data_IF_954960695168
#
_entry.id   IF_954960695168
#
_cell.length_a   1.000
_cell.length_b   1.000
_cell.length_c   1.000
_cell.angle_alpha   90.00
_cell.angle_beta   90.00
_cell.angle_gamma   90.00
#
_symmetry.space_group_name_H-M   'P 1'
#
loop_
_entity.id
_entity.type
_entity.pdbx_description
1 polymer ?
#
# COMPACT_ATOMS: atom_id res chain seq x y z
N UNK A 1 24.30 13.77 -13.56
CA UNK A 1 22.89 12.87 -13.13
C UNK A 1 23.10 12.86 -11.45
N UNK A 2 22.35 13.67 -10.95
CA UNK A 2 22.38 13.53 -9.11
C UNK A 2 21.95 12.23 -9.01
N UNK A 3 22.25 12.11 -7.48
CA UNK A 3 22.21 10.35 -6.97
C UNK A 3 21.10 10.07 -6.68
N UNK A 4 20.09 9.40 -8.04
CA UNK A 4 18.87 9.08 -7.40
C UNK A 4 17.94 8.83 -6.20
N UNK A 5 19.14 8.87 -5.07
CA UNK A 5 18.68 8.40 -3.89
C UNK A 5 18.13 9.87 -3.12
N UNK A 6 18.67 10.98 -3.65
CA UNK A 6 17.81 12.19 -3.20
C UNK A 6 17.21 13.16 -3.85
N UNK A 7 16.55 11.93 -4.72
CA UNK A 7 15.19 12.28 -5.68
C UNK A 7 13.87 12.67 -4.88
N UNK A 8 12.85 13.35 -5.15
CA UNK A 8 11.85 14.29 -4.43
C UNK A 8 10.91 13.66 -5.54
N UNK A 9 9.68 12.60 -5.24
CA UNK A 9 8.85 12.46 -5.70
C UNK A 9 7.65 13.92 -5.71
N UNK A 10 7.10 14.59 -6.89
CA UNK A 10 6.09 15.27 -6.46
C UNK A 10 4.93 15.21 -7.86
N UNK A 11 3.98 15.47 -6.87
CA UNK A 11 2.46 15.65 -8.01
C UNK A 11 2.32 16.78 -8.88
N UNK A 12 2.64 16.49 -10.33
CA UNK A 12 1.70 17.32 -10.95
C UNK A 12 0.44 17.13 -11.74
N UNK A 13 -0.45 18.04 -12.17
CA UNK A 13 -1.71 17.60 -12.63
C UNK A 13 -1.84 17.86 -14.10
N UNK A 14 -2.63 16.75 -14.55
CA UNK A 14 -2.53 16.34 -16.04
C UNK A 14 -3.57 15.63 -16.28
N UNK A 15 -4.25 16.25 -17.86
CA UNK A 15 -5.83 15.59 -18.13
C UNK A 15 -5.22 14.17 -18.76
N UNK A 16 -4.20 13.86 -18.62
CA UNK A 16 -3.65 12.60 -19.23
C UNK A 16 -3.18 11.32 -18.21
N UNK A 17 -3.06 11.61 -17.02
CA UNK A 17 -2.63 11.54 -15.78
C UNK A 17 -2.53 9.70 -15.49
N UNK A 18 -1.86 9.15 -15.33
CA UNK A 18 -2.19 7.35 -14.81
C UNK A 18 -2.25 7.06 -13.67
N UNK A 19 -2.34 8.42 -12.71
CA UNK A 19 -2.96 8.44 -11.11
C UNK A 19 -4.32 8.87 -11.21
N UNK A 20 -5.00 8.82 -10.06
CA UNK A 20 -5.52 9.47 -9.41
C UNK A 20 -5.55 9.77 -7.86
N UNK A 21 -5.64 10.79 -7.61
CA UNK A 21 -5.08 11.59 -6.07
C UNK A 21 -5.91 11.98 -5.66
N UNK A 22 -6.32 11.59 -4.49
CA UNK A 22 -7.35 12.12 -3.67
C UNK A 22 -6.97 13.14 -2.32
N UNK A 23 -5.98 12.56 -1.73
CA UNK A 23 -4.97 13.34 -0.73
C UNK A 23 -3.38 14.11 -1.49
N UNK A 24 -2.82 15.41 -0.82
CA UNK A 24 -1.85 15.59 -0.82
C UNK A 24 -1.55 15.90 0.75
N UNK A 25 -0.16 15.62 1.16
CA UNK A 25 0.35 16.74 2.43
C UNK A 25 0.23 18.01 2.33
N UNK A 26 -0.28 18.76 3.03
CA UNK A 26 -0.77 19.72 3.52
C UNK A 26 0.86 20.56 3.73
N UNK A 27 1.89 19.88 3.79
CA UNK A 27 2.96 20.50 4.49
C UNK A 27 3.96 19.68 3.72
N UNK A 28 5.12 20.42 2.46
CA UNK A 28 6.06 19.17 1.84
C UNK A 28 7.19 18.19 2.55
N UNK A 29 7.10 18.49 3.69
CA UNK A 29 8.04 17.89 4.74
C UNK A 29 7.37 16.69 5.65
N UNK A 30 5.92 16.22 5.10
CA UNK A 30 5.20 15.10 5.40
C UNK A 30 5.46 14.30 4.37
N UNK A 31 5.44 14.72 2.87
CA UNK A 31 5.81 13.56 2.33
C UNK A 31 7.56 13.06 1.75
N UNK A 32 7.51 11.53 1.17
CA UNK A 32 8.83 12.05 0.89
C UNK A 32 9.64 11.24 2.35
N UNK A 33 8.98 10.80 2.87
CA UNK A 33 9.55 10.52 4.46
C UNK A 33 10.49 9.05 4.36
N UNK A 34 11.39 9.15 4.55
CA UNK A 34 12.64 7.75 4.99
C UNK A 34 13.42 8.18 6.33
N UNK A 35 14.00 6.71 6.01
CA UNK A 35 14.74 7.10 7.24
C UNK A 35 15.99 5.89 6.90
N UNK A 36 17.54 5.78 7.37
CA UNK A 36 18.27 5.00 7.13
C UNK A 36 18.29 4.06 8.35
N UNK A 37 18.26 2.50 7.75
CA UNK A 37 18.46 1.71 8.70
C UNK A 37 19.37 0.63 8.14
N UNK A 38 20.92 -0.05 9.00
CA UNK A 38 21.16 -1.09 7.89
C UNK A 38 21.50 -0.67 6.42
N UNK A 39 21.93 0.58 6.38
CA UNK A 39 22.41 0.86 4.85
C UNK A 39 21.35 0.53 4.05
N UNK A 40 19.73 0.62 4.33
CA UNK A 40 18.77 0.25 3.07
C UNK A 40 17.77 1.79 3.71
N UNK A 41 17.23 2.19 2.59
CA UNK A 41 16.13 2.87 3.14
C UNK A 41 14.76 2.43 3.50
N UNK A 42 14.53 2.89 4.50
CA UNK A 42 13.08 2.94 5.12
C UNK A 42 11.73 3.93 4.65
N UNK A 43 10.47 3.39 4.81
CA UNK A 43 9.45 4.44 4.85
C UNK A 43 9.11 4.85 5.97
N UNK A 44 9.08 6.17 6.16
CA UNK A 44 9.11 6.76 7.91
C UNK A 44 7.40 7.15 7.57
N UNK A 45 6.48 6.73 6.76
CA UNK A 45 5.05 6.98 7.26
C UNK A 45 4.03 5.71 6.86
N UNK A 46 4.66 4.34 7.79
CA UNK A 46 4.14 3.10 7.39
C UNK A 46 2.74 2.88 8.77
N UNK A 47 2.62 3.94 9.50
CA UNK A 47 1.59 4.20 10.30
C UNK A 47 0.50 4.98 9.98
N UNK A 48 0.87 5.14 8.88
CA UNK A 48 -0.34 5.69 8.04
C UNK A 48 -0.64 5.63 6.88
N UNK A 49 0.37 4.99 6.34
CA UNK A 49 -0.44 4.75 4.75
C UNK A 49 0.35 3.49 4.26
N UNK A 50 -0.58 2.49 3.73
CA UNK A 50 0.12 1.44 3.50
C UNK A 50 -0.76 0.92 1.75
N UNK A 51 0.17 0.84 1.18
CA UNK A 51 0.39 0.82 -0.49
C UNK A 51 0.02 -1.44 -0.82
N UNK A 52 -0.39 -1.35 -2.31
CA UNK A 52 -1.04 -2.42 -2.68
C UNK A 52 -0.63 -2.37 -4.11
N UNK A 53 -0.26 -3.56 -4.80
CA UNK A 53 0.03 -3.37 -5.95
C UNK A 53 -0.24 -4.71 -6.84
N UNK A 54 -1.12 -4.89 -8.27
CA UNK A 54 -1.39 -5.62 -8.78
C UNK A 54 -0.84 -5.67 -9.85
N UNK A 55 0.78 -6.63 -10.54
CA UNK A 55 1.15 -6.45 -11.67
C UNK A 55 0.55 -7.01 -12.88
N UNK A 56 0.79 -6.54 -13.73
CA UNK A 56 0.24 -6.99 -14.58
C UNK A 56 1.03 -7.97 -15.65
N UNK A 57 0.73 -9.10 -16.01
CA UNK A 57 1.70 -10.21 -16.75
C UNK A 57 1.48 -9.64 -18.36
N UNK A 58 2.76 -9.88 -19.09
CA UNK A 58 3.03 -9.01 -20.31
C UNK A 58 2.25 -10.31 -21.55
N UNK A 59 1.87 -11.78 -20.87
CA UNK A 59 1.15 -12.41 -22.00
C UNK A 59 -0.25 -12.35 -21.83
N UNK A 60 -1.19 -12.28 -22.75
CA UNK A 60 -2.69 -12.06 -23.08
C UNK A 60 -3.28 -13.04 -21.99
N UNK A 61 -3.95 -12.48 -21.36
CA UNK A 61 -5.03 -13.42 -20.39
C UNK A 61 -5.84 -14.48 -21.38
N UNK A 62 -6.63 -15.07 -20.98
CA UNK A 62 -6.92 -16.32 -21.13
C UNK A 62 -8.27 -15.72 -21.80
N UNK A 63 -9.03 -14.53 -21.39
CA UNK A 63 -10.02 -14.07 -22.33
C UNK A 63 -9.96 -13.20 -23.17
N UNK A 64 -8.40 -12.75 -23.70
CA UNK A 64 -7.62 -11.86 -25.11
C UNK A 64 -8.17 -10.37 -24.11
N UNK A 65 -8.83 -10.13 -23.18
CA UNK A 65 -8.24 -8.63 -22.45
C UNK A 65 -7.42 -8.69 -21.63
N UNK A 66 -6.39 -7.50 -22.10
CA UNK A 66 -5.35 -7.20 -21.44
C UNK A 66 -5.49 -6.57 -20.17
N UNK A 67 -5.31 -7.24 -18.99
CA UNK A 67 -4.82 -6.31 -18.03
C UNK A 67 -4.00 -5.27 -17.39
N UNK A 68 -4.52 -4.69 -16.95
CA UNK A 68 -3.69 -3.40 -16.78
C UNK A 68 -2.63 -3.50 -15.47
N UNK A 69 -1.59 -2.96 -15.08
CA UNK A 69 -1.07 -2.45 -13.55
C UNK A 69 -1.48 -1.67 -13.37
N UNK A 70 -1.86 -2.00 -11.97
CA UNK A 70 -2.76 -1.59 -11.03
C UNK A 70 -2.03 -1.24 -9.71
N UNK A 71 -2.13 -0.42 -8.90
CA UNK A 71 -1.28 0.26 -7.56
C UNK A 71 -2.52 1.04 -6.78
N UNK A 72 -2.64 0.81 -5.55
CA UNK A 72 -3.68 1.89 -4.83
C UNK A 72 -2.48 2.03 -3.59
N UNK A 73 -3.17 3.31 -2.58
CA UNK A 73 -2.66 3.65 -1.19
C UNK A 73 -3.24 3.70 -0.39
N UNK A 74 -3.55 3.01 0.79
CA UNK A 74 -4.81 3.26 1.34
C UNK A 74 -4.32 4.01 2.78
N UNK A 75 -4.88 5.11 3.02
CA UNK A 75 -4.74 5.91 4.58
C UNK A 75 -5.56 5.04 5.72
N UNK A 76 -4.58 4.77 6.64
CA UNK A 76 -4.89 3.94 8.00
C UNK A 76 -5.25 5.10 8.76
N UNK A 77 -6.46 4.92 9.43
CA UNK A 77 -6.60 5.82 10.64
C UNK A 77 -5.72 6.03 11.26
N UNK A 78 -5.66 7.37 11.39
CA UNK A 78 -4.23 8.56 12.65
C UNK A 78 -4.94 8.96 13.45
N UNK A 79 -5.19 8.63 15.04
CA UNK A 79 -5.59 9.83 15.93
C UNK A 79 -5.29 10.71 16.15
N UNK A 80 -3.93 11.19 15.69
CA UNK A 80 -3.93 12.46 15.56
C UNK A 80 -4.44 13.05 14.07
N UNK A 81 -4.90 12.72 13.25
CA UNK A 81 -5.41 13.17 11.98
C UNK A 81 -7.11 13.39 12.38
N UNK A 82 -7.49 12.37 13.07
CA UNK A 82 -8.97 12.62 13.08
C UNK A 82 -8.91 12.84 14.57
N UNK A 83 -10.18 14.06 14.74
CA UNK A 83 -9.91 14.19 15.90
C UNK A 83 -11.58 13.80 16.47
N UNK A 84 -11.32 13.51 17.75
CA UNK A 84 -12.61 12.86 18.11
C UNK A 84 -14.11 13.33 18.06
N UNK A 85 -13.89 14.63 18.01
CA UNK A 85 -14.86 15.84 18.16
C UNK A 85 -15.78 16.21 16.85
N UNK A 86 -14.58 15.66 15.84
CA UNK A 86 -15.68 15.44 14.40
C UNK A 86 -16.23 14.55 14.10
N UNK A 87 -17.50 14.86 13.35
CA UNK A 87 -18.23 13.73 12.25
C UNK A 87 -17.08 12.94 11.98
N UNK A 88 -18.12 11.54 11.52
CA UNK A 88 -17.12 10.71 11.08
C UNK A 88 -17.10 11.14 9.49
N UNK A 89 -17.75 11.54 9.04
CA UNK A 89 -18.06 12.18 7.65
C UNK A 89 -16.63 13.04 7.39
N UNK A 90 -16.55 13.80 8.27
CA UNK A 90 -15.23 14.66 7.94
C UNK A 90 -13.86 14.24 8.48
N UNK A 91 -13.87 12.64 8.96
CA UNK A 91 -12.63 11.77 8.96
C UNK A 91 -11.81 12.01 7.75
N UNK A 92 -10.55 12.23 7.30
CA UNK A 92 -9.61 12.35 6.60
C UNK A 92 -9.01 10.76 6.54
N UNK A 93 -9.04 10.08 7.09
CA UNK A 93 -8.74 8.60 6.90
C UNK A 93 -9.40 7.59 6.79
N UNK A 94 -9.14 6.14 6.71
CA UNK A 94 -9.65 5.05 6.29
C UNK A 94 -10.46 5.00 5.17
N UNK A 95 -9.83 5.77 4.27
CA UNK A 95 -9.88 5.85 2.51
C UNK A 95 -8.52 5.59 1.80
N UNK A 96 -9.09 4.95 0.54
CA UNK A 96 -7.56 5.68 -0.46
C UNK A 96 -7.64 6.71 -0.85
N UNK A 97 -6.28 7.34 -1.23
CA UNK A 97 -5.42 8.83 -1.07
C UNK A 97 -4.79 8.38 -2.46
N UNK A 98 -4.75 7.48 -3.11
CA UNK A 98 -4.15 7.57 -4.54
C UNK A 98 -4.33 5.84 -5.16
N UNK A 99 -5.00 5.97 -6.33
CA UNK A 99 -4.73 4.89 -7.24
C UNK A 99 -4.35 5.22 -8.36
N UNK A 100 -3.92 4.06 -9.22
CA UNK A 100 -2.96 3.99 -10.30
C UNK A 100 -3.78 2.82 -11.61
N UNK A 101 -3.90 3.19 -12.32
CA UNK A 101 -4.33 1.89 -13.62
C UNK A 101 -3.82 2.57 -14.73
N UNK A 102 -2.87 1.47 -15.45
CA UNK A 102 -2.23 2.35 -16.46
C UNK A 102 -1.37 0.35 -17.52
N UNK A 103 -1.14 0.61 -18.44
CA UNK A 103 -0.28 -0.42 -19.17
C UNK A 103 0.62 -0.05 -20.11
N UNK A 104 2.16 0.31 -18.91
CA UNK A 104 2.85 0.72 -20.19
C UNK A 104 3.55 -0.33 -21.15
N UNK A 105 4.01 0.53 -22.01
CA UNK A 105 5.12 -0.78 -22.72
C UNK A 105 6.35 -1.13 -22.24
N UNK A 106 6.87 -0.88 -21.18
CA UNK A 106 7.70 -1.20 -20.56
C UNK A 106 7.38 -1.09 -18.84
N UNK A 107 8.24 -2.60 -18.33
CA UNK A 107 7.45 -3.16 -16.92
C UNK A 107 8.44 -2.43 -16.19
N UNK A 108 9.60 -2.02 -16.38
CA UNK A 108 10.45 -0.90 -15.58
C UNK A 108 9.85 0.37 -15.10
N UNK A 109 9.15 0.70 -16.24
CA UNK A 109 8.09 2.28 -16.13
C UNK A 109 6.71 1.83 -15.04
N UNK A 110 6.14 0.57 -14.64
CA UNK A 110 5.12 0.76 -13.87
C UNK A 110 5.97 0.24 -12.62
N UNK A 111 6.84 -0.64 -12.79
CA UNK A 111 7.70 -0.88 -11.32
C UNK A 111 8.49 0.82 -10.61
N UNK A 112 8.77 1.89 -11.46
CA UNK A 112 8.78 3.00 -11.08
C UNK A 112 7.66 3.45 -10.77
N UNK A 113 6.69 3.68 -11.55
CA UNK A 113 6.01 4.28 -10.55
C UNK A 113 5.29 3.65 -9.68
N UNK A 114 5.56 2.93 -9.40
CA UNK A 114 4.97 1.96 -7.76
C UNK A 114 5.73 2.63 -7.01
N UNK A 115 7.16 2.92 -7.24
CA UNK A 115 8.11 3.05 -6.30
C UNK A 115 8.03 4.60 -5.94
N UNK A 116 7.34 5.12 -6.89
CA UNK A 116 7.60 6.86 -6.74
C UNK A 116 5.98 6.84 -5.96
N UNK A 117 5.55 6.59 -6.02
CA UNK A 117 4.05 6.22 -5.25
C UNK A 117 4.19 6.03 -4.10
N UNK A 118 5.29 5.04 -3.48
CA UNK A 118 5.14 4.54 -2.88
C UNK A 118 6.80 5.77 -1.72
N UNK A 119 7.14 6.04 -2.00
CA UNK A 119 8.35 7.11 -2.16
C UNK A 119 7.64 8.55 -1.21
N UNK A 120 6.37 8.75 -2.45
CA UNK A 120 5.79 9.99 -1.94
C UNK A 120 5.13 9.86 -0.65
N UNK A 121 4.30 8.81 -0.32
CA UNK A 121 3.81 8.59 0.80
C UNK A 121 4.32 8.28 1.87
N UNK A 122 5.43 7.69 1.90
CA UNK A 122 6.61 7.02 3.00
C UNK A 122 5.82 6.09 3.51
N UNK A 123 5.64 4.95 2.59
CA UNK A 123 5.01 3.32 3.19
C UNK A 123 5.68 2.10 2.02
N UNK A 124 4.87 1.35 2.81
CA UNK A 124 5.54 0.12 2.34
C UNK A 124 4.27 -0.68 1.44
N UNK A 125 4.42 -1.65 0.78
CA UNK A 125 3.91 -1.96 -0.29
C UNK A 125 3.23 -3.31 0.04
N UNK A 126 2.27 -3.88 0.18
CA UNK A 126 1.97 -5.58 0.12
C UNK A 126 1.82 -5.98 -1.59
N UNK A 127 2.74 -6.09 -2.13
CA UNK A 127 2.63 -6.71 -3.97
C UNK A 127 1.53 -7.92 -3.89
N UNK A 128 1.58 -8.05 -5.00
CA UNK A 128 0.49 -10.06 -5.88
C UNK A 128 1.69 -10.05 -6.43
N UNK A 129 2.17 -11.37 -5.76
CA UNK A 129 3.50 -12.19 -6.18
C UNK A 129 3.63 -13.15 -6.99
N UNK A 130 1.88 -12.81 -8.14
CA UNK A 130 2.08 -13.99 -9.18
C UNK A 130 3.04 -13.69 -10.31
N UNK A 131 3.77 -12.26 -10.16
CA UNK A 131 4.67 -11.93 -10.73
C UNK A 131 5.57 -11.06 -10.36
N UNK A 132 6.46 -11.51 -10.44
CA UNK A 132 7.96 -10.86 -9.25
C UNK A 132 8.39 -9.40 -9.69
N UNK A 133 7.71 -8.65 -10.94
CA UNK A 133 7.96 -7.38 -11.31
C UNK A 133 7.97 -6.07 -10.26
N UNK A 134 7.40 -5.95 -9.19
CA UNK A 134 7.13 -5.03 -8.16
C UNK A 134 8.44 -5.10 -6.87
N UNK A 135 8.72 -6.39 -6.81
CA UNK A 135 10.16 -6.80 -5.98
C UNK A 135 10.96 -6.49 -6.41
N UNK A 136 11.35 -7.35 -7.99
CA UNK A 136 12.28 -7.39 -8.34
C UNK A 136 12.98 -5.82 -8.61
N UNK A 137 12.11 -5.27 -9.21
CA UNK A 137 12.23 -3.30 -9.10
C UNK A 137 12.59 -2.87 -8.28
N UNK A 138 12.03 -2.67 -6.66
CA UNK A 138 12.20 -2.00 -5.73
C UNK A 138 14.01 -2.85 -5.13
N UNK A 139 14.14 -3.93 -5.30
CA UNK A 139 15.36 -4.36 -5.00
C UNK A 139 16.11 -3.72 -5.94
N UNK A 140 16.15 -4.12 -7.11
CA UNK A 140 17.48 -3.16 -7.91
C UNK A 140 17.91 -1.65 -7.84
N UNK A 141 16.23 -1.24 -7.34
CA UNK A 141 16.49 0.06 -7.05
C UNK A 141 17.10 0.46 -5.68
N UNK A 142 16.96 0.06 -4.73
CA UNK A 142 17.69 -0.20 -3.67
C UNK A 142 16.43 0.00 -2.52
N UNK A 143 15.17 -0.31 -2.75
CA UNK A 143 14.15 -0.28 -2.08
C UNK A 143 13.70 -1.38 -1.45
N UNK A 144 14.40 -2.45 -0.66
CA UNK A 144 13.84 -3.18 -0.70
C UNK A 144 12.87 -3.34 0.48
N UNK A 145 13.09 -2.30 1.58
CA UNK A 145 12.45 -2.49 2.77
C UNK A 145 11.16 -1.24 2.77
N UNK A 146 10.70 -1.01 1.38
CA UNK A 146 9.64 -0.54 1.76
C UNK A 146 8.53 -1.39 0.91
N UNK A 147 8.81 -3.50 1.00
CA UNK A 147 7.94 -4.40 0.65
C UNK A 147 7.54 -4.93 2.03
N UNK A 148 6.32 -4.91 1.95
CA UNK A 148 5.55 -6.02 3.23
C UNK A 148 5.76 -7.72 3.06
N UNK A 149 6.24 -8.22 3.72
CA UNK A 149 5.74 -9.32 4.01
C UNK A 149 4.95 -10.07 4.82
N UNK A 150 4.11 -10.97 3.77
CA UNK A 150 2.93 -12.20 4.38
C UNK A 150 3.83 -13.05 5.18
N UNK A 151 3.07 -13.31 6.46
CA UNK A 151 3.27 -14.30 7.03
C UNK A 151 2.27 -15.94 6.60
N UNK A 152 3.09 -16.83 6.77
CA UNK A 152 2.49 -18.24 6.71
C UNK A 152 1.73 -18.43 7.54
N UNK A 153 0.35 -18.80 7.17
CA UNK A 153 -0.78 -18.92 8.21
C UNK A 153 -0.50 -20.29 8.92
N UNK A 154 0.30 -21.08 8.82
CA UNK A 154 -0.40 -23.02 9.03
C UNK A 154 1.28 -22.42 10.39
N UNK A 155 2.42 -22.03 9.78
CA UNK A 155 3.71 -22.16 10.39
C UNK A 155 4.01 -20.67 11.25
N UNK A 156 3.25 -19.62 10.90
CA UNK A 156 3.39 -18.36 11.75
C UNK A 156 4.69 -17.16 11.26
N UNK A 157 5.43 -18.27 10.77
CA UNK A 157 6.48 -17.58 10.10
C UNK A 157 6.43 -16.59 9.05
N UNK A 158 7.31 -15.42 8.70
CA UNK A 158 7.49 -14.72 7.99
C UNK A 158 7.73 -15.23 6.50
N UNK A 159 7.24 -15.07 5.25
CA UNK A 159 7.42 -15.19 3.90
C UNK A 159 8.76 -15.01 3.53
N UNK A 160 9.69 -16.01 2.62
CA UNK A 160 10.90 -15.60 2.16
C UNK A 160 10.32 -14.51 1.16
N UNK A 161 9.57 -14.44 0.08
CA UNK A 161 8.93 -13.10 -0.76
C UNK A 161 7.83 -12.26 -0.21
N UNK A 162 8.30 -11.21 -0.21
CA UNK A 162 7.55 -10.06 -0.11
C UNK A 162 5.82 -9.90 -0.48
N UNK A 163 4.52 -9.77 0.01
CA UNK A 163 3.24 -9.82 -0.63
C UNK A 163 2.52 -11.37 -0.60
N UNK A 164 1.28 -11.03 -1.48
CA UNK A 164 0.48 -12.02 -1.36
C UNK A 164 0.18 -12.63 -2.50
N UNK A 165 -0.59 -13.76 -2.22
CA UNK A 165 -1.13 -14.31 -3.53
C UNK A 165 -2.93 -13.70 -3.71
N UNK A 166 -3.08 -13.80 -5.10
CA UNK A 166 -4.83 -13.23 -4.92
C UNK A 166 -5.69 -14.64 -5.55
N UNK A 167 -5.60 -15.95 -4.80
CA UNK A 167 -5.78 -17.08 -5.04
C UNK A 167 -6.10 -17.87 -3.51
N UNK A 168 -7.15 -19.10 -3.49
CA UNK A 168 -6.91 -19.84 -2.64
C UNK A 168 -7.47 -18.92 -0.95
N UNK A 169 -7.27 -19.36 -0.33
CA UNK A 169 -7.81 -19.10 0.97
C UNK A 169 -7.18 -17.55 1.06
N UNK A 170 -5.61 -17.18 0.43
CA UNK A 170 -5.64 -15.55 0.40
C UNK A 170 -6.92 -14.83 -0.31
N UNK A 171 -7.12 -15.25 -1.46
CA UNK A 171 -8.46 -14.21 -2.07
C UNK A 171 -9.31 -13.89 -0.99
N UNK A 172 -9.92 -14.82 0.14
CA UNK A 172 -10.83 -15.09 0.75
C UNK A 172 -10.61 -13.70 2.12
N UNK A 173 -9.33 -13.46 2.14
CA UNK A 173 -9.13 -12.38 2.68
C UNK A 173 -9.20 -10.87 2.42
N UNK A 174 -8.89 -10.85 0.97
CA UNK A 174 -8.75 -9.85 0.33
C UNK A 174 -10.76 -9.63 0.27
N UNK A 175 -11.77 -10.39 -0.13
CA UNK A 175 -12.96 -10.34 -0.10
C UNK A 175 -13.75 -9.77 1.48
N UNK A 176 -12.81 -10.43 2.42
CA UNK A 176 -13.14 -10.34 3.70
C UNK A 176 -12.85 -8.52 3.84
N UNK A 177 -11.75 -8.42 3.48
CA UNK A 177 -11.22 -6.96 3.75
C UNK A 177 -11.91 -5.91 3.04
N UNK A 178 -12.49 -6.40 1.68
CA UNK A 178 -13.38 -5.38 0.99
C UNK A 178 -15.16 -5.32 1.80
N UNK A 179 -15.05 -6.18 2.12
CA UNK A 179 -16.62 -6.00 2.49
C UNK A 179 -16.38 -5.39 3.87
N UNK A 180 -15.56 -5.58 5.17
CA UNK A 180 -15.38 -4.32 5.96
C UNK A 180 -15.21 -3.53 5.35
N UNK A 181 -14.51 -2.84 4.55
CA UNK A 181 -14.21 -1.50 3.86
C UNK A 181 -15.32 -1.02 3.53
N UNK A 182 -16.27 -2.00 2.90
CA UNK A 182 -17.68 -1.31 2.12
C UNK A 182 -18.52 -0.98 3.06
N UNK A 183 -18.51 -1.83 3.86
CA UNK A 183 -20.05 -1.79 5.04
C UNK A 183 -19.49 -0.48 5.69
N UNK A 184 -18.28 -0.13 6.30
CA UNK A 184 -17.81 0.78 7.03
C UNK A 184 -17.20 2.20 6.78
N UNK A 185 -17.32 2.49 5.64
CA UNK A 185 -15.82 3.46 5.23
C UNK A 185 -16.57 3.77 3.35
N UNK A 186 -17.34 3.09 2.77
CA UNK A 186 -17.43 3.36 1.14
C UNK A 186 -17.95 4.45 0.97
N UNK A 187 -19.07 5.23 2.08
CA UNK A 187 -19.52 6.71 1.80
C UNK A 187 -18.83 8.13 1.53
N UNK A 188 -17.34 7.63 1.74
CA UNK A 188 -16.96 9.28 2.01
C UNK A 188 -15.38 8.40 0.41
N UNK A 189 -15.72 7.18 0.14
CA UNK A 189 -14.45 6.66 -1.11
C UNK A 189 -14.84 8.04 -2.15
N UNK A 190 -13.32 8.35 -2.80
CA UNK A 190 -13.23 9.24 -3.84
C UNK A 190 -13.53 8.58 -5.30
N UNK A 191 -12.19 7.30 -4.55
CA UNK A 191 -11.67 6.79 -6.10
C UNK A 191 -12.59 5.61 -6.66
N UNK A 192 -13.76 6.48 -7.69
CA UNK A 192 -15.06 5.90 -8.29
C UNK A 192 -14.60 4.64 -8.90
N UNK A 193 -13.73 4.30 -9.31
CA UNK A 193 -13.34 3.14 -10.20
C UNK A 193 -13.07 1.74 -9.39
N UNK A 194 -12.08 1.99 -8.00
CA UNK A 194 -12.19 1.23 -7.19
C UNK A 194 -13.41 0.35 -6.97
N UNK A 195 -14.85 1.23 -6.20
CA UNK A 195 -15.86 0.82 -5.77
C UNK A 195 -16.75 0.24 -7.29
N UNK A 196 -16.27 0.61 -8.58
CA UNK A 196 -17.22 -0.24 -9.12
C UNK A 196 -16.09 -1.34 -9.81
N UNK A 197 -15.29 -1.35 -9.43
CA UNK A 197 -14.46 -2.91 -9.41
C UNK A 197 -15.43 -3.45 -8.44
N UNK A 198 -15.21 -3.03 -7.42
CA UNK A 198 -15.88 -3.91 -6.39
C UNK A 198 -17.58 -4.10 -6.16
N UNK A 199 -18.23 -3.47 -7.24
CA UNK A 199 -19.55 -4.02 -7.42
C UNK A 199 -19.61 -4.76 -8.37
N UNK A 200 -19.05 -5.00 -9.12
CA UNK A 200 -18.70 -5.56 -10.60
C UNK A 200 -18.35 -7.13 -10.70
N UNK A 201 -17.71 -7.19 -9.91
CA UNK A 201 -16.36 -8.14 -9.66
C UNK A 201 -17.30 -9.89 -9.15
N UNK A 202 -16.80 -10.72 -10.28
CA UNK A 202 -17.31 -12.18 -10.55
C UNK A 202 -15.91 -12.74 -10.07
N UNK A 203 -16.28 -14.35 -10.24
CA UNK A 203 -15.48 -15.17 -10.12
C UNK A 203 -14.35 -14.90 -10.89
N UNK A 204 -14.18 -14.49 -11.89
CA UNK A 204 -13.07 -14.12 -12.93
C UNK A 204 -12.12 -12.98 -12.90
N UNK A 205 -11.41 -12.66 -11.64
CA UNK A 205 -10.72 -11.51 -11.13
C UNK A 205 -9.80 -11.08 -12.16
N UNK A 206 -9.23 -11.47 -12.96
CA UNK A 206 -8.47 -11.04 -14.22
C UNK A 206 -8.86 -9.70 -15.12
N UNK A 207 -10.17 -9.26 -14.33
CA UNK A 207 -10.13 -7.82 -15.31
C UNK A 207 -10.66 -6.51 -13.95
N UNK A 208 -10.38 -7.32 -12.68
CA UNK A 208 -10.45 -6.15 -11.85
C UNK A 208 -9.06 -5.91 -10.73
N UNK A 209 -7.76 -5.71 -11.91
CA UNK A 209 -6.94 -5.06 -10.96
C UNK A 209 -6.45 -4.03 -9.89
N UNK A 210 -7.57 -3.51 -9.60
CA UNK A 210 -7.51 -1.98 -8.40
C UNK A 210 -8.69 -2.94 -7.88
N UNK A 211 -9.33 -3.50 -7.86
CA UNK A 211 -9.82 -4.28 -6.79
C UNK A 211 -8.37 -5.53 -5.93
N UNK A 212 -7.97 -5.85 -6.95
CA UNK A 212 -6.97 -6.92 -6.48
C UNK A 212 -5.80 -6.02 -5.97
N UNK A 213 -5.41 -4.79 -6.51
CA UNK A 213 -4.15 -3.72 -5.27
C UNK A 213 -4.81 -3.64 -4.22
N UNK A 214 -6.37 -2.65 -4.23
CA UNK A 214 -7.10 -2.05 -3.34
C UNK A 214 -6.86 -3.19 -2.09
N UNK A 215 -6.80 -4.84 -2.18
CA UNK A 215 -7.30 -5.49 -1.47
C UNK A 215 -6.44 -5.53 -1.08
N UNK A 216 -4.90 -6.08 -1.76
CA UNK A 216 -3.31 -5.69 -1.05
C UNK A 216 -3.10 -5.01 -0.06
N UNK A 217 -3.82 -3.57 -0.50
CA UNK A 217 -3.35 -3.00 0.45
C UNK A 217 -3.85 -2.45 1.72
N UNK A 218 -5.27 -3.10 1.98
CA UNK A 218 -6.18 -3.29 2.79
C UNK A 218 -5.47 -4.19 3.50
N UNK A 219 -5.27 -5.71 3.24
CA UNK A 219 -4.44 -6.71 3.81
C UNK A 219 -3.71 -5.99 4.67
N UNK A 220 -2.41 -5.51 3.79
CA UNK A 220 -0.92 -5.20 4.34
C UNK A 220 -1.34 -4.07 4.98
N UNK A 221 -2.14 -3.44 5.34
CA UNK A 221 -2.86 -2.23 6.42
C UNK A 221 -3.01 -3.19 7.98
N UNK A 222 -3.86 -4.39 7.53
CA UNK A 222 -4.12 -5.03 8.57
C UNK A 222 -3.43 -5.53 9.43
N UNK A 223 -2.44 -6.01 8.80
CA UNK A 223 -1.05 -6.64 9.22
C UNK A 223 -0.43 -5.74 9.81
N UNK A 224 0.25 -4.70 9.34
CA UNK A 224 0.90 -3.75 10.18
C UNK A 224 -0.03 -3.42 11.63
N UNK A 225 -1.20 -2.98 11.87
CA UNK A 225 -1.93 -3.05 12.85
C UNK A 225 -1.88 -4.07 14.01
N UNK A 226 -1.50 -5.26 13.59
CA UNK A 226 -1.25 -6.34 14.48
C UNK A 226 0.52 -7.05 14.35
N UNK A 227 0.99 -6.00 14.09
CA UNK A 227 2.69 -6.63 14.91
C UNK A 227 2.49 -6.43 15.81
N UNK A 228 3.03 -7.81 16.50
CA UNK A 228 3.23 -7.99 17.82
C UNK A 228 4.77 -7.55 18.16
N UNK A 229 5.46 -6.94 17.43
CA UNK A 229 7.17 -6.50 17.29
C UNK A 229 6.67 -4.84 17.93
N UNK A 230 5.54 -4.17 17.03
CA UNK A 230 5.63 -2.95 17.39
C UNK A 230 5.02 -2.48 19.28
N UNK A 231 4.36 -3.44 19.43
CA UNK A 231 3.67 -3.84 21.00
C UNK A 231 4.76 -4.55 22.06
N UNK A 232 6.17 -5.19 21.78
CA UNK A 232 6.85 -4.85 22.18
C UNK A 232 7.76 -3.80 22.68
N UNK A 233 8.39 -2.85 21.31
CA UNK A 233 8.90 -1.80 21.71
C UNK A 233 8.48 -1.06 22.24
N UNK A 234 6.68 -0.97 22.24
CA UNK A 234 6.11 0.01 23.68
C UNK A 234 6.02 -0.24 24.59
N UNK A 235 6.15 -1.85 25.11
CA UNK A 235 6.06 -2.15 26.24
C UNK A 235 7.80 -1.90 26.49
N UNK A 236 8.72 -2.24 25.80
CA UNK A 236 9.83 -1.68 26.49
C UNK A 236 10.93 -0.18 26.74
N UNK A 237 9.99 0.51 26.06
CA UNK A 237 9.88 2.35 25.99
C UNK A 237 8.65 2.45 27.09
N UNK A 238 7.78 1.92 27.59
CA UNK A 238 7.34 2.01 29.25
C UNK A 238 8.45 1.34 30.15
N UNK A 239 8.83 0.35 30.21
CA UNK A 239 10.09 -0.07 30.95
C UNK A 239 11.08 1.05 31.43
N UNK A 240 11.58 0.66 30.22
CA UNK A 240 12.75 2.48 30.46
C UNK A 240 12.42 3.71 30.81
N UNK A 241 11.20 4.02 30.55
CA UNK A 241 10.28 5.26 31.29
C UNK A 241 10.04 5.29 32.64
N UNK A 242 9.75 4.65 33.50
CA UNK A 242 9.51 3.80 35.10
C UNK A 242 11.08 3.83 35.54
N UNK A 243 12.24 3.16 35.24
CA UNK A 243 13.37 3.12 35.87
C UNK A 243 14.62 4.58 35.59
N UNK A 244 13.56 5.84 35.07
CA UNK A 244 14.12 6.78 35.38
C UNK A 244 13.45 7.64 36.29
N UNK A 245 12.78 7.83 37.06
CA UNK A 245 11.85 8.18 38.19
C UNK A 245 11.82 7.56 39.58
N UNK A 246 12.86 6.72 39.77
CA UNK A 246 13.32 6.17 41.07
C UNK A 246 14.81 6.12 41.47
N UNK A 247 14.94 7.73 41.02
CA UNK A 247 16.25 8.07 41.39
C UNK A 247 16.14 9.68 42.27
#
# INVERSE_FOLDING_TARGET
>A
VGDVRDSRVVWEDSDSGKFFVSYLFDHPDASNKHYYMNKMRHPGNTHKFHAGGDPFKFKKTRTNKKSDGAGAVFMLRDGTVDHPQLDISQWKTNRFCCTYSNRPKDKDIYGEDMLMMCVYYGCEMYPEINVDLIWEYFEKRGYFAYLTFGTDRKTGKIQKTPGGFSRGEAIEEIFRMWHSYIEWHCEREMHREILQQCKEIDDDMGDYDLFVAGGHALVGANKLAFNPIADKVKEWEKESYYDLHEI
#
